data_IF_739298315567
#
_entry.id   IF_739298315567
#
_cell.length_a   1.000
_cell.length_b   1.000
_cell.length_c   1.000
_cell.angle_alpha   90.00
_cell.angle_beta   90.00
_cell.angle_gamma   90.00
#
_symmetry.space_group_name_H-M   'P 1'
#
loop_
_entity.id
_entity.type
_entity.pdbx_description
1 polymer ?
#
# COMPACT_ATOMS: atom_id res chain seq x y z
N UNK A 1 56.65 15.33 9.68
CA UNK A 1 55.60 14.91 9.81
C UNK A 1 54.57 15.47 9.39
N UNK A 2 53.35 14.69 8.97
CA UNK A 2 52.37 14.96 7.56
C UNK A 2 51.35 15.13 8.51
N UNK A 3 50.76 16.24 8.69
CA UNK A 3 49.55 16.11 9.02
C UNK A 3 48.19 15.39 8.43
N UNK A 4 47.76 14.66 8.87
CA UNK A 4 46.59 13.57 8.03
C UNK A 4 45.14 14.49 7.87
N UNK A 5 44.67 13.92 6.57
CA UNK A 5 44.16 14.45 5.71
C UNK A 5 42.45 13.56 6.56
N UNK A 6 41.56 14.57 7.34
CA UNK A 6 40.28 14.35 7.55
C UNK A 6 39.52 14.28 6.24
N UNK A 7 38.53 13.30 6.07
CA UNK A 7 37.80 12.75 5.03
C UNK A 7 36.64 13.61 5.23
N UNK A 8 36.80 14.59 3.85
CA UNK A 8 34.92 15.39 4.16
C UNK A 8 34.06 14.42 3.89
N UNK A 9 33.18 14.47 5.06
CA UNK A 9 32.32 13.67 4.27
C UNK A 9 31.45 15.02 3.48
N UNK A 10 31.58 14.56 2.36
CA UNK A 10 30.36 15.40 1.22
C UNK A 10 29.08 14.07 1.41
N UNK A 11 28.57 14.68 2.26
CA UNK A 11 26.93 14.89 1.71
C UNK A 11 26.55 15.24 0.53
N UNK A 12 26.66 14.75 -0.46
CA UNK A 12 25.97 14.79 -1.42
C UNK A 12 24.24 14.40 -1.60
N UNK A 13 23.87 15.04 -0.46
CA UNK A 13 22.12 14.99 -0.80
C UNK A 13 21.46 16.59 -1.41
N UNK A 14 21.24 16.92 -2.01
CA UNK A 14 20.51 18.23 -2.51
C UNK A 14 19.73 18.30 -1.50
N UNK A 15 19.92 19.87 -0.95
CA UNK A 15 18.67 19.64 0.50
C UNK A 15 17.44 20.31 -0.22
N UNK A 16 16.54 19.21 0.34
CA UNK A 16 14.86 18.85 -0.19
C UNK A 16 14.15 19.63 0.62
N UNK A 17 13.97 21.13 -0.24
CA UNK A 17 13.03 22.09 0.37
C UNK A 17 11.51 21.05 0.51
N UNK A 18 11.16 20.58 2.01
CA UNK A 18 10.39 20.09 2.16
C UNK A 18 10.15 19.13 3.35
N UNK A 19 11.40 19.00 3.70
CA UNK A 19 10.97 17.86 4.93
C UNK A 19 10.13 17.46 5.91
N UNK A 20 9.56 19.08 6.19
CA UNK A 20 8.56 19.14 7.25
C UNK A 20 7.08 18.32 6.88
N UNK A 21 7.24 18.63 5.34
CA UNK A 21 5.63 17.98 4.83
C UNK A 21 6.07 16.48 4.20
N UNK A 22 7.15 16.06 4.04
CA UNK A 22 7.38 14.69 4.16
C UNK A 22 7.59 13.74 5.28
N UNK A 23 8.09 14.83 6.47
CA UNK A 23 7.70 13.88 8.04
C UNK A 23 6.40 13.67 8.67
N UNK A 24 5.50 14.85 8.36
CA UNK A 24 3.98 14.49 8.16
C UNK A 24 3.54 13.38 7.54
N UNK A 25 3.50 13.52 6.47
CA UNK A 25 2.67 12.57 5.57
C UNK A 25 3.29 10.93 6.16
N UNK A 26 4.46 10.92 6.57
CA UNK A 26 5.17 9.28 7.50
C UNK A 26 4.26 9.04 8.68
N UNK A 27 3.98 10.19 8.89
CA UNK A 27 3.18 10.06 10.60
C UNK A 27 1.74 9.53 10.56
N UNK A 28 0.87 9.92 9.26
CA UNK A 28 -0.48 9.84 8.87
C UNK A 28 -0.39 8.41 7.88
N UNK A 29 0.59 8.08 7.47
CA UNK A 29 0.86 6.81 6.34
C UNK A 29 0.84 5.29 7.59
N UNK A 30 1.68 5.85 8.93
CA UNK A 30 2.01 4.88 9.76
C UNK A 30 1.03 3.92 9.88
N UNK A 31 -0.35 4.75 10.60
CA UNK A 31 -1.58 4.60 11.11
C UNK A 31 -2.37 3.42 10.04
N UNK A 32 -2.08 4.08 8.48
CA UNK A 32 -3.14 2.90 7.63
C UNK A 32 -2.13 1.81 7.38
N UNK A 33 -0.79 1.87 7.28
CA UNK A 33 0.35 0.56 7.56
C UNK A 33 0.16 -0.09 8.85
N UNK A 34 -0.22 0.01 9.56
CA UNK A 34 -0.89 -0.78 11.00
C UNK A 34 -2.03 -1.80 10.95
N UNK A 35 -2.41 -1.60 9.56
CA UNK A 35 -3.56 -2.79 9.02
C UNK A 35 -2.65 -3.79 8.66
N UNK A 36 -1.55 -3.66 8.60
CA UNK A 36 -1.20 -4.89 7.65
C UNK A 36 -1.20 -6.27 8.92
N UNK A 37 -1.26 -7.29 7.98
CA UNK A 37 -1.18 -8.55 8.56
C UNK A 37 -1.31 -10.14 8.05
N UNK A 38 -0.82 -10.68 8.10
CA UNK A 38 -0.18 -12.10 7.68
C UNK A 38 -1.07 -12.03 6.05
N UNK A 39 -2.36 -11.84 6.28
CA UNK A 39 -3.39 -11.71 4.93
C UNK A 39 -3.59 -10.78 4.15
N UNK A 40 -2.96 -9.41 4.48
CA UNK A 40 -3.04 -8.24 3.96
C UNK A 40 -1.50 -7.82 4.35
N UNK A 41 -1.29 -7.27 3.22
CA UNK A 41 0.11 -6.80 2.83
C UNK A 41 0.00 -5.12 2.21
N UNK A 42 0.30 -4.19 2.92
CA UNK A 42 0.09 -2.33 2.52
C UNK A 42 1.78 -1.85 2.61
N UNK A 43 2.12 -1.38 1.45
CA UNK A 43 3.03 -0.33 1.10
C UNK A 43 2.93 1.12 0.56
N UNK A 44 3.31 1.81 1.11
CA UNK A 44 2.75 3.12 0.59
C UNK A 44 4.29 3.85 0.46
N UNK A 45 4.22 4.73 -0.43
CA UNK A 45 5.10 5.70 -1.32
C UNK A 45 4.48 7.07 -1.36
N UNK A 46 5.09 7.96 -1.09
CA UNK A 46 4.04 9.13 -1.05
C UNK A 46 2.93 9.29 -1.28
N UNK A 47 2.01 9.81 -1.96
CA UNK A 47 0.73 9.70 -1.94
C UNK A 47 -0.26 8.64 -2.39
N UNK A 48 1.06 7.53 -3.27
CA UNK A 48 0.39 5.94 -3.23
C UNK A 48 0.49 4.55 -2.50
N UNK A 49 -0.37 4.40 -2.51
CA UNK A 49 -1.03 2.99 -1.32
C UNK A 49 -1.07 1.58 -2.06
N UNK A 50 -0.48 0.85 -2.22
CA UNK A 50 -0.59 -0.07 -2.34
C UNK A 50 -1.02 -1.22 -1.59
N UNK A 51 -1.78 -2.25 -2.23
CA UNK A 51 -2.55 -3.17 -1.17
C UNK A 51 -2.39 -4.55 -1.79
N UNK A 52 -1.86 -5.59 -1.03
CA UNK A 52 -1.47 -7.13 -1.33
C UNK A 52 -2.42 -8.01 -0.63
N UNK A 53 -3.92 -8.85 -1.21
CA UNK A 53 -3.82 -9.56 -0.43
C UNK A 53 -3.86 -11.38 -1.36
N UNK A 54 -3.91 -12.09 0.07
CA UNK A 54 -3.90 -13.22 -0.51
C UNK A 54 -5.51 -14.65 -0.30
N UNK A 55 -5.48 -15.04 -0.67
CA UNK A 55 -6.82 -15.87 -0.45
C UNK A 55 -6.48 -17.52 -1.83
N UNK A 56 -6.82 -18.54 -0.38
CA UNK A 56 -6.79 -20.01 -1.70
C UNK A 56 -8.21 -20.14 -2.25
N UNK A 57 -8.72 -19.50 -2.46
CA UNK A 57 -9.98 -19.79 -3.03
C UNK A 57 -10.55 -17.97 -3.44
N UNK A 58 -11.11 -17.96 -4.48
CA UNK A 58 -12.09 -16.54 -5.56
C UNK A 58 -12.87 -15.82 -3.99
N UNK A 59 -13.48 -16.84 -3.66
CA UNK A 59 -14.16 -16.11 -2.45
C UNK A 59 -13.50 -15.32 -1.08
N UNK A 60 -12.42 -16.21 -0.68
CA UNK A 60 -11.75 -15.89 0.69
C UNK A 60 -11.05 -14.59 0.24
N UNK A 61 -10.58 -14.24 -1.23
CA UNK A 61 -9.78 -13.22 -2.18
C UNK A 61 -10.74 -12.06 -2.16
N UNK A 62 -11.76 -12.45 -2.68
CA UNK A 62 -12.65 -11.06 -2.46
C UNK A 62 -13.14 -10.58 -1.08
N UNK A 63 -13.24 -11.32 0.06
CA UNK A 63 -13.41 -10.99 1.17
C UNK A 63 -12.40 -10.38 2.33
N UNK A 64 -11.41 -10.66 1.97
CA UNK A 64 -9.93 -10.61 2.34
C UNK A 64 -9.62 -8.94 1.85
N UNK A 65 -9.59 -8.74 0.63
CA UNK A 65 -9.65 -7.36 0.02
C UNK A 65 -10.85 -6.56 -0.10
N UNK A 66 -11.72 -6.93 0.42
CA UNK A 66 -13.41 -6.03 0.78
C UNK A 66 -13.06 -5.83 2.18
N UNK A 67 -12.78 -6.32 3.18
CA UNK A 67 -12.42 -6.30 4.68
C UNK A 67 -11.57 -5.53 4.79
N UNK A 68 -10.29 -5.67 4.34
CA UNK A 68 -8.70 -4.79 4.25
C UNK A 68 -9.21 -3.32 3.43
N UNK A 69 -10.35 -2.76 2.36
CA UNK A 69 -10.56 -1.81 2.44
C UNK A 69 -11.63 -1.26 2.80
N UNK A 70 -12.24 -1.81 3.90
CA UNK A 70 -13.12 -0.87 4.62
C UNK A 70 -12.28 -0.42 5.50
N UNK A 71 -10.99 -1.06 6.29
CA UNK A 71 -10.70 -0.78 7.11
C UNK A 71 -9.53 0.32 6.35
N UNK A 72 -9.04 0.64 5.66
CA UNK A 72 -8.47 1.42 5.14
C UNK A 72 -9.06 2.89 4.90
N UNK A 73 -10.35 2.67 4.40
CA UNK A 73 -10.86 3.44 4.14
C UNK A 73 -11.80 4.12 5.25
N UNK A 74 -12.05 3.39 6.92
CA UNK A 74 -12.39 3.91 8.24
C UNK A 74 -11.17 4.80 8.84
N UNK A 75 -10.00 4.27 8.69
CA UNK A 75 -8.97 4.83 8.79
C UNK A 75 -8.35 6.24 7.81
N UNK A 76 -8.86 5.95 6.64
CA UNK A 76 -8.60 7.42 6.03
C UNK A 76 -9.30 8.64 6.04
N UNK A 77 -10.80 8.10 7.02
CA UNK A 77 -11.99 9.08 6.99
C UNK A 77 -11.10 9.69 8.85
N UNK A 78 -10.90 9.01 9.34
CA UNK A 78 -10.23 9.36 10.91
C UNK A 78 -9.44 10.25 10.75
N UNK A 79 -8.42 10.03 9.57
CA UNK A 79 -7.26 11.03 9.06
C UNK A 79 -7.99 12.11 8.59
N UNK A 80 -8.71 12.52 8.36
CA UNK A 80 -9.70 13.26 7.33
C UNK A 80 -8.61 13.11 5.56
N UNK A 81 -8.45 12.28 5.45
CA UNK A 81 -8.05 11.62 4.14
C UNK A 81 -9.22 11.34 2.74
N UNK A 82 -8.86 11.29 1.73
CA UNK A 82 -10.16 10.78 0.15
C UNK A 82 -9.17 10.14 0.00
N UNK A 83 -9.44 9.06 -0.67
CA UNK A 83 -9.23 8.02 -1.90
C UNK A 83 -9.77 9.02 -3.20
N UNK A 84 -8.65 8.65 -4.28
CA UNK A 84 -9.14 9.09 -5.22
C UNK A 84 -9.69 7.45 -5.99
N UNK A 85 -10.76 7.30 -6.23
CA UNK A 85 -11.47 5.50 -6.37
C UNK A 85 -11.38 5.53 -8.03
N UNK A 86 -11.27 6.63 -8.92
CA UNK A 86 -11.14 6.87 -10.09
C UNK A 86 -9.36 6.55 -10.56
N UNK A 87 -8.75 6.89 -9.73
CA UNK A 87 -6.99 6.12 -9.69
C UNK A 87 -6.70 4.68 -9.33
N UNK A 88 -7.74 4.25 -8.76
CA UNK A 88 -7.05 3.29 -7.91
C UNK A 88 -7.47 1.81 -9.04
N UNK A 89 -6.58 1.00 -9.24
CA UNK A 89 -6.04 -0.27 -9.75
C UNK A 89 -6.06 -1.68 -9.18
N UNK A 90 -7.11 -2.45 -9.73
CA UNK A 90 -6.94 -4.24 -9.42
C UNK A 90 -5.93 -4.70 -10.09
N UNK A 91 -5.14 -5.64 -9.93
CA UNK A 91 -4.58 -6.84 -10.02
C UNK A 91 -4.72 -8.27 -9.44
N UNK A 92 -4.96 -8.93 -10.36
CA UNK A 92 -5.44 -10.52 -9.91
C UNK A 92 -4.17 -11.25 -10.46
N UNK A 93 -3.45 -11.73 -9.38
CA UNK A 93 -2.31 -13.26 -9.95
C UNK A 93 -2.98 -14.15 -9.46
N UNK A 94 -3.24 -15.20 -10.35
CA UNK A 94 -3.47 -16.63 -10.15
C UNK A 94 -2.12 -17.38 -9.97
N UNK A 95 -1.94 -17.98 -8.96
CA UNK A 95 -0.64 -19.10 -9.19
C UNK A 95 -1.28 -20.23 -9.64
N UNK A 96 -0.94 -20.85 -10.52
CA UNK A 96 -1.06 -22.27 -11.30
C UNK A 96 -0.43 -22.98 -10.61
N UNK A 97 -1.05 -24.38 -9.70
CA UNK A 97 -0.45 -25.49 -9.98
C UNK A 97 -1.28 -26.62 -10.49
N UNK A 98 -0.27 -27.35 -11.40
CA UNK A 98 -0.91 -28.10 -12.76
C UNK A 98 -2.51 -28.80 -11.92
N UNK A 99 -3.23 -28.43 -12.80
CA UNK A 99 -4.60 -29.53 -12.02
C UNK A 99 -5.61 -28.67 -11.68
N UNK A 100 -5.47 -27.63 -11.11
CA UNK A 100 -6.10 -26.56 -10.34
C UNK A 100 -7.02 -25.91 -10.85
N UNK A 101 -8.81 -25.52 -11.10
CA UNK A 101 -9.65 -24.65 -11.76
C UNK A 101 -9.20 -23.58 -11.72
N UNK A 102 -9.34 -22.81 -12.63
CA UNK A 102 -9.50 -21.44 -12.80
C UNK A 102 -10.77 -20.88 -11.96
N UNK A 103 -10.43 -20.02 -11.77
CA UNK A 103 -11.82 -19.00 -11.34
C UNK A 103 -13.38 -19.14 -12.05
N UNK A 104 -14.18 -19.71 -12.21
CA UNK A 104 -15.29 -19.62 -13.05
C UNK A 104 -15.61 -18.46 -13.17
N UNK A 105 -15.46 -17.11 -12.62
CA UNK A 105 -15.22 -15.85 -12.83
C UNK A 105 -14.41 -14.65 -12.12
N UNK A 106 -13.51 -14.31 -13.03
CA UNK A 106 -13.19 -12.96 -12.08
C UNK A 106 -13.29 -12.42 -10.65
N UNK A 107 -12.04 -12.50 -9.56
CA UNK A 107 -13.18 -11.88 -8.60
C UNK A 107 -13.47 -10.57 -9.19
N UNK A 108 -14.11 -9.77 -8.01
CA UNK A 108 -14.66 -8.75 -8.11
C UNK A 108 -14.51 -7.61 -6.76
N UNK A 109 -13.92 -6.64 -7.32
CA UNK A 109 -13.41 -5.85 -5.82
C UNK A 109 -14.41 -4.48 -6.00
N UNK A 110 -14.61 -3.92 -5.10
CA UNK A 110 -15.73 -2.67 -4.95
C UNK A 110 -14.95 -1.85 -3.74
N UNK A 111 -15.05 -0.40 -4.13
CA UNK A 111 -14.56 0.49 -3.32
C UNK A 111 -15.92 1.78 -2.96
N UNK A 112 -16.24 1.81 -2.31
CA UNK A 112 -17.61 2.76 -1.70
C UNK A 112 -18.87 2.04 -3.17
N UNK A 113 -18.93 0.96 -3.19
CA UNK A 113 -19.92 0.01 -4.36
C UNK A 113 -19.40 0.55 -5.55
N UNK A 114 -18.18 0.80 -6.09
CA UNK A 114 -17.94 1.32 -7.51
C UNK A 114 -16.62 0.06 -7.78
N UNK A 115 -16.88 -0.55 -8.79
CA UNK A 115 -15.83 -1.57 -8.94
C UNK A 115 -14.65 -1.06 -9.95
N UNK A 116 -13.43 -1.74 -9.40
CA UNK A 116 -12.07 -1.31 -9.35
C UNK A 116 -11.77 -2.94 -10.11
#
# INVERSE_FOLDING_TARGET
MKPDLAPTLKTSAPHKKGAVVEYLWNIYVNRVLEINSEKVFLQAFADDLGLVTAGSVRKELEINTSEALELILLTLVELKLELSVGKCQGLVRHQKRKGQNIFNRKPIFKINGQSI
#
